data_IF_268698760092
#
_entry.id   IF_268698760092
#
_cell.length_a   1.000
_cell.length_b   1.000
_cell.length_c   1.000
_cell.angle_alpha   90.00
_cell.angle_beta   90.00
_cell.angle_gamma   90.00
#
_symmetry.space_group_name_H-M   'P 1'
#
loop_
_entity.id
_entity.type
_entity.pdbx_description
1 polymer ?
#
# COMPACT_ATOMS: atom_id res chain seq x y z
N UNK A 1 12.19 -13.23 12.44
CA UNK A 1 10.68 -13.32 13.06
C UNK A 1 11.31 -11.15 13.31
N UNK A 2 10.19 -11.01 13.06
CA UNK A 2 9.95 -8.94 13.13
C UNK A 2 10.39 -8.94 14.94
N UNK A 3 11.10 -8.26 15.02
CA UNK A 3 11.16 -7.92 16.50
C UNK A 3 10.47 -6.70 17.63
N UNK A 4 9.04 -6.70 16.77
CA UNK A 4 8.18 -5.34 16.82
C UNK A 4 7.55 -6.13 17.72
N UNK A 5 6.41 -5.64 18.50
CA UNK A 5 5.64 -6.37 19.54
C UNK A 5 4.21 -6.18 19.17
N UNK A 6 4.02 -5.15 17.76
CA UNK A 6 3.08 -4.99 17.11
C UNK A 6 2.97 -5.80 15.29
N UNK A 7 2.30 -6.11 14.90
CA UNK A 7 1.57 -6.41 13.32
C UNK A 7 2.02 -5.30 12.16
N UNK A 8 2.56 -5.66 11.35
CA UNK A 8 2.40 -4.35 10.09
C UNK A 8 2.00 -5.43 8.99
N UNK A 9 0.78 -4.80 8.32
CA UNK A 9 0.34 -5.31 7.82
C UNK A 9 0.08 -4.06 6.47
N UNK A 10 -0.20 -4.75 5.12
CA UNK A 10 -0.53 -3.72 3.46
C UNK A 10 -1.04 -4.42 2.91
N UNK A 11 -2.21 -3.15 2.41
CA UNK A 11 -3.02 -3.52 1.19
C UNK A 11 -2.35 -2.52 0.00
N UNK A 12 -2.48 -3.71 -1.13
CA UNK A 12 -2.01 -3.52 -2.16
C UNK A 12 -2.91 -3.50 -3.76
N UNK A 13 -2.85 -2.50 -4.67
CA UNK A 13 -3.62 -2.92 -5.58
C UNK A 13 -3.86 -1.32 -6.43
N UNK A 14 -4.18 -1.81 -7.33
CA UNK A 14 -4.69 -0.61 -8.54
C UNK A 14 -5.82 0.55 -7.68
N UNK A 15 -6.39 1.66 -8.16
CA UNK A 15 -6.77 2.54 -7.34
C UNK A 15 -8.25 2.00 -8.03
N UNK A 16 -9.09 1.64 -6.95
CA UNK A 16 -10.40 1.46 -7.30
C UNK A 16 -10.89 -0.06 -7.06
N UNK A 17 -9.90 -0.80 -6.22
CA UNK A 17 -9.50 -2.09 -6.39
C UNK A 17 -10.34 -2.64 -4.90
N UNK A 18 -10.75 -1.44 -4.08
CA UNK A 18 -11.56 -1.47 -2.85
C UNK A 18 -10.49 -1.91 -1.26
N UNK A 19 -9.16 -1.17 -1.79
CA UNK A 19 -8.58 -1.12 -0.15
C UNK A 19 -8.53 -0.60 0.91
N UNK A 20 -8.77 0.47 0.85
CA UNK A 20 -9.22 1.62 1.80
C UNK A 20 -11.02 1.26 2.22
N UNK A 21 -11.42 0.29 1.92
CA UNK A 21 -12.69 0.05 2.34
C UNK A 21 -12.09 -1.46 3.36
N UNK A 22 -11.21 -2.33 2.47
CA UNK A 22 -11.08 -3.53 3.61
C UNK A 22 -9.78 -3.45 4.96
N UNK A 23 -9.03 -2.28 4.63
CA UNK A 23 -8.62 -1.80 5.71
C UNK A 23 -9.28 -1.05 6.41
N UNK A 24 -10.07 -0.17 6.34
CA UNK A 24 -11.42 0.35 7.73
C UNK A 24 -11.82 -0.71 8.20
N UNK A 25 -12.32 -1.86 7.67
CA UNK A 25 -13.12 -2.89 8.32
C UNK A 25 -12.01 -3.85 8.84
N UNK A 26 -10.95 -4.55 8.44
CA UNK A 26 -9.88 -4.59 9.43
C UNK A 26 -9.86 -4.07 10.37
N UNK A 27 -8.94 -2.64 10.98
CA UNK A 27 -9.34 -2.07 12.08
C UNK A 27 -10.53 -2.39 12.46
N UNK A 28 -11.27 -2.45 12.45
CA UNK A 28 -12.41 -2.56 13.24
C UNK A 28 -12.37 -3.74 13.59
N UNK A 29 -12.29 -4.83 12.95
CA UNK A 29 -12.68 -6.24 13.85
C UNK A 29 -11.41 -6.11 14.95
N UNK A 30 -10.23 -6.22 14.25
CA UNK A 30 -8.96 -6.05 15.19
C UNK A 30 -9.25 -5.55 16.54
N UNK A 31 -9.30 -4.09 16.60
CA UNK A 31 -9.94 -3.14 17.84
C UNK A 31 -10.90 -3.97 18.30
N UNK A 32 -12.31 -4.34 17.73
CA UNK A 32 -13.38 -5.27 18.59
C UNK A 32 -12.79 -6.37 19.20
N UNK A 33 -11.68 -6.90 18.86
CA UNK A 33 -11.24 -7.99 19.34
C UNK A 33 -10.12 -7.87 20.58
N UNK A 34 -9.92 -6.67 20.95
CA UNK A 34 -8.91 -5.63 21.82
C UNK A 34 -7.23 -5.76 21.30
N UNK A 35 -7.47 -6.47 19.97
CA UNK A 35 -5.96 -5.79 19.48
C UNK A 35 -5.56 -4.62 18.91
N UNK A 36 -5.70 -4.03 19.46
CA UNK A 36 -4.97 -2.10 19.36
C UNK A 36 -4.27 -1.87 17.99
N UNK A 37 -5.41 -1.05 17.18
CA UNK A 37 -4.81 -1.40 15.54
C UNK A 37 -5.37 0.40 15.29
N UNK A 38 -3.77 0.76 14.77
CA UNK A 38 -4.29 2.30 13.25
C UNK A 38 -4.08 1.56 11.99
N UNK A 39 -4.80 2.87 11.50
CA UNK A 39 -4.16 2.59 9.74
C UNK A 39 -3.86 3.96 9.62
N UNK A 40 -2.74 3.49 8.56
CA UNK A 40 -1.88 4.96 7.96
C UNK A 40 -2.68 4.86 6.45
N UNK A 41 -1.76 5.64 5.74
CA UNK A 41 -1.88 5.72 4.47
C UNK A 41 -1.27 6.44 3.48
N UNK A 42 -0.74 5.77 2.31
CA UNK A 42 0.38 6.64 1.48
C UNK A 42 0.31 6.94 -0.09
N UNK A 43 0.26 8.00 -0.04
CA UNK A 43 1.30 9.03 0.51
C UNK A 43 0.71 9.92 1.36
N UNK A 44 1.04 10.38 2.71
CA UNK A 44 0.67 11.18 3.69
C UNK A 44 0.32 10.32 5.12
N UNK A 45 -0.09 11.10 6.12
CA UNK A 45 -0.39 10.19 7.39
C UNK A 45 0.41 11.20 8.37
N UNK A 46 1.67 11.90 8.04
CA UNK A 46 2.22 13.52 8.90
C UNK A 46 2.01 14.75 8.34
N UNK A 47 2.22 15.48 8.87
CA UNK A 47 2.26 17.07 8.03
C UNK A 47 3.43 17.03 7.04
N UNK A 48 4.51 16.22 6.83
CA UNK A 48 5.63 16.19 6.25
C UNK A 48 4.90 15.92 5.06
N UNK A 49 4.44 14.45 5.00
CA UNK A 49 3.59 13.43 4.18
C UNK A 49 2.97 13.87 3.08
N UNK A 50 1.54 14.67 4.29
CA UNK A 50 0.74 15.62 3.36
C UNK A 50 1.22 16.47 2.88
N UNK A 51 2.31 17.61 2.95
CA UNK A 51 2.54 18.44 2.11
C UNK A 51 3.32 17.57 0.54
N UNK A 52 3.87 16.73 0.73
CA UNK A 52 4.62 16.03 -0.25
C UNK A 52 3.43 15.34 -0.70
N UNK A 53 2.23 14.73 -0.49
CA UNK A 53 1.07 14.54 -1.35
C UNK A 53 0.51 15.21 -2.33
N UNK A 54 0.70 16.40 -1.50
CA UNK A 54 -0.04 17.84 -2.05
C UNK A 54 0.63 17.99 -3.53
N UNK A 55 2.22 18.25 -3.01
CA UNK A 55 3.01 18.53 -4.67
C UNK A 55 2.58 16.91 -5.50
N UNK A 56 2.71 15.50 -5.11
CA UNK A 56 2.57 14.53 -5.80
C UNK A 56 0.90 14.73 -6.87
N UNK A 57 -0.16 15.25 -6.12
CA UNK A 57 -1.32 14.97 -6.19
C UNK A 57 -1.88 16.14 -6.99
N UNK A 58 -1.64 17.31 -6.42
CA UNK A 58 -2.59 18.44 -6.80
C UNK A 58 -1.72 19.23 -7.47
N UNK A 59 -0.33 19.17 -7.60
CA UNK A 59 0.52 20.32 -8.42
C UNK A 59 -0.29 20.36 -9.51
N UNK A 60 -0.17 22.00 -10.22
CA UNK A 60 -0.88 22.12 -11.17
C UNK A 60 0.23 22.82 -12.30
N UNK A 61 1.22 22.64 -11.13
CA UNK A 61 2.54 23.46 -12.06
C UNK A 61 3.40 23.47 -12.96
N UNK A 62 3.75 22.25 -12.80
CA UNK A 62 4.33 21.43 -13.74
C UNK A 62 4.49 19.94 -13.72
N UNK A 63 5.03 19.38 -15.19
CA UNK A 63 5.54 17.47 -15.47
C UNK A 63 6.20 17.34 -14.35
N UNK A 64 6.21 16.58 -13.08
CA UNK A 64 6.80 15.78 -12.11
C UNK A 64 7.51 14.64 -12.93
N UNK A 65 8.94 14.90 -13.26
CA UNK A 65 9.43 13.62 -13.75
C UNK A 65 9.79 12.63 -12.62
N UNK A 66 9.63 11.25 -13.73
CA UNK A 66 9.85 10.02 -12.87
C UNK A 66 10.21 9.54 -11.53
N UNK A 67 11.42 9.91 -12.01
CA UNK A 67 12.47 10.31 -10.58
C UNK A 67 12.20 11.07 -9.39
N UNK A 68 11.68 12.15 -10.09
CA UNK A 68 11.28 13.03 -8.47
C UNK A 68 9.91 12.38 -8.27
N UNK A 69 9.15 11.98 -8.87
CA UNK A 69 7.87 11.01 -8.29
C UNK A 69 8.64 9.89 -7.48
N UNK A 70 9.10 9.11 -7.57
CA UNK A 70 9.67 8.11 -7.08
C UNK A 70 10.38 8.50 -5.49
N UNK A 71 11.32 9.71 -5.59
CA UNK A 71 11.99 10.42 -4.57
C UNK A 71 11.04 10.80 -3.45
N UNK A 72 10.14 11.69 -4.04
CA UNK A 72 8.78 12.14 -3.68
C UNK A 72 8.12 11.41 -2.70
N UNK A 73 7.73 10.25 -3.11
CA UNK A 73 6.87 9.03 -3.11
C UNK A 73 7.31 8.07 -1.28
N UNK A 74 9.26 7.95 -1.32
CA UNK A 74 10.05 7.55 -0.69
C UNK A 74 10.03 8.34 0.45
N UNK A 75 9.90 9.56 -0.08
CA UNK A 75 10.51 10.55 1.16
C UNK A 75 9.46 11.04 2.30
N UNK A 76 8.01 10.68 1.82
CA UNK A 76 6.86 10.44 2.03
C UNK A 76 6.60 9.26 2.63
N UNK A 77 7.11 8.09 2.63
CA UNK A 77 7.48 6.70 3.42
C UNK A 77 7.98 7.08 4.05
N UNK A 78 9.55 7.85 3.99
CA UNK A 78 10.71 7.82 5.16
C UNK A 78 10.12 8.27 6.45
N UNK A 79 9.25 9.50 6.36
CA UNK A 79 8.50 10.58 7.61
C UNK A 79 7.71 9.67 7.86
N UNK A 80 6.58 8.87 7.13
CA UNK A 80 5.61 8.31 8.13
C UNK A 80 6.11 7.10 8.66
N UNK A 81 7.37 6.36 8.16
CA UNK A 81 7.72 5.06 8.86
C UNK A 81 8.40 5.33 10.10
N UNK A 82 9.15 6.31 9.94
CA UNK A 82 10.08 7.08 11.58
C UNK A 82 8.89 7.60 12.16
N UNK A 83 7.84 8.32 11.93
CA UNK A 83 7.19 9.06 12.64
C UNK A 83 5.94 8.49 13.43
N UNK A 84 4.97 7.88 12.85
CA UNK A 84 4.26 6.53 12.99
C UNK A 84 4.35 4.92 12.91
N UNK A 85 4.99 4.69 11.77
CA UNK A 85 4.96 2.94 12.01
C UNK A 85 5.89 2.71 13.16
N UNK A 86 6.62 3.02 13.41
CA UNK A 86 8.07 2.16 13.95
C UNK A 86 7.52 2.33 15.32
N UNK A 87 7.37 4.11 15.78
CA UNK A 87 6.84 4.11 17.04
C UNK A 87 5.92 3.19 17.48
N UNK A 88 4.52 3.05 17.10
CA UNK A 88 3.43 2.17 17.14
C UNK A 88 3.82 0.75 17.34
N UNK A 89 4.68 -0.09 15.89
CA UNK A 89 4.43 -1.27 16.46
C UNK A 89 5.77 -1.34 17.29
N UNK A 90 6.51 -0.52 17.73
CA UNK A 90 7.06 -0.70 19.35
C UNK A 90 6.34 -0.79 20.41
N UNK A 91 5.55 -0.29 20.17
CA UNK A 91 4.15 0.12 21.53
C UNK A 91 3.31 -1.05 21.29
N UNK A 92 3.57 -1.95 20.52
CA UNK A 92 2.28 -3.35 20.54
C UNK A 92 0.84 -2.72 19.94
N UNK A 93 0.91 -1.82 19.38
CA UNK A 93 -0.25 -1.28 18.53
C UNK A 93 0.35 -2.12 17.14
N UNK A 94 -0.57 -2.81 16.83
CA UNK A 94 -0.35 -2.54 15.05
C UNK A 94 -0.74 -2.01 13.86
N UNK A 95 0.01 -2.09 13.02
CA UNK A 95 -0.23 -0.86 11.88
C UNK A 95 -0.85 -1.73 10.49
N UNK A 96 -1.96 -0.66 10.11
CA UNK A 96 -2.62 -1.45 8.67
C UNK A 96 -2.13 -0.34 7.69
N UNK A 97 -1.47 -0.68 7.04
CA UNK A 97 -1.26 0.44 5.48
C UNK A 97 -2.11 0.46 4.36
N UNK A 98 -2.25 1.31 4.13
CA UNK A 98 -3.47 1.51 2.17
C UNK A 98 -2.10 2.12 2.03
N UNK A 99 -0.87 0.82 1.08
CA UNK A 99 -0.23 1.13 0.47
C UNK A 99 1.10 1.34 1.54
N UNK A 100 1.79 0.83 0.54
CA UNK A 100 3.38 0.99 1.20
C UNK A 100 4.48 0.39 0.19
N UNK A 101 5.54 0.66 0.41
CA UNK A 101 6.86 0.63 -0.38
C UNK A 101 5.95 -0.77 -2.14
N UNK A 102 5.00 -1.54 -2.02
CA UNK A 102 5.31 -2.37 -2.76
C UNK A 102 4.51 -1.30 -4.17
N UNK A 103 3.98 -0.42 -3.48
CA UNK A 103 3.38 0.67 -4.90
C UNK A 103 4.18 1.48 -5.43
N UNK A 104 5.47 1.70 -4.82
CA UNK A 104 6.53 2.31 -5.83
C UNK A 104 6.83 0.97 -6.93
N UNK A 105 7.04 0.00 -6.05
CA UNK A 105 7.97 -0.85 -7.33
C UNK A 105 6.67 -0.95 -8.63
N UNK A 106 5.45 -1.31 -8.00
CA UNK A 106 4.82 -1.39 -8.98
C UNK A 106 4.58 -0.13 -9.85
N UNK A 107 4.32 1.15 -9.05
CA UNK A 107 4.27 2.23 -9.95
C UNK A 107 5.11 3.14 -10.69
N UNK A 108 5.89 3.16 -9.91
CA UNK A 108 7.65 3.63 -10.27
C UNK A 108 8.12 3.10 -11.05
N UNK A 109 8.54 1.80 -10.85
CA UNK A 109 9.23 0.16 -11.65
C UNK A 109 8.52 -0.21 -12.42
N UNK A 110 7.19 -0.44 -13.08
CA UNK A 110 6.19 -1.19 -13.67
C UNK A 110 5.87 -0.25 -14.59
N UNK A 111 5.15 0.96 -13.86
CA UNK A 111 4.57 1.75 -14.45
C UNK A 111 5.34 2.92 -15.58
N UNK A 112 6.12 3.37 -14.48
CA UNK A 112 7.33 4.02 -15.10
C UNK A 112 8.44 3.99 -15.67
N UNK A 113 9.02 2.49 -15.48
CA UNK A 113 9.97 1.98 -15.91
C UNK A 113 11.34 2.30 -15.38
N UNK A 114 11.36 2.32 -14.12
CA UNK A 114 12.71 2.59 -13.39
C UNK A 114 13.07 1.68 -12.69
N UNK A 115 14.35 1.02 -12.97
CA UNK A 115 14.92 -0.29 -11.96
C UNK A 115 14.59 -0.55 -11.07
N UNK A 116 13.74 -1.85 -10.65
CA UNK A 116 13.07 -2.46 -9.44
C UNK A 116 13.80 -2.65 -8.54
N UNK A 117 15.24 -3.14 -8.61
CA UNK A 117 16.20 -3.78 -8.03
C UNK A 117 16.90 -2.17 -7.41
N UNK A 118 16.78 -1.29 -7.69
CA UNK A 118 17.14 0.14 -7.26
C UNK A 118 16.28 0.97 -6.78
N UNK A 119 14.68 0.77 -7.02
CA UNK A 119 13.38 0.96 -6.38
C UNK A 119 13.80 -0.09 -4.51
N UNK A 120 13.82 -1.32 -4.97
CA UNK A 120 14.19 -1.94 -3.62
C UNK A 120 15.07 -1.69 -2.58
N UNK A 121 16.44 -1.27 -3.35
CA UNK A 121 17.38 -0.42 -2.02
C UNK A 121 17.33 1.14 -1.57
N UNK A 122 16.28 1.56 -2.35
CA UNK A 122 15.70 3.30 -1.98
C UNK A 122 14.80 2.55 -0.97
N UNK A 123 13.84 1.80 -0.85
CA UNK A 123 12.85 1.99 -0.15
C UNK A 123 13.20 1.25 1.74
N UNK A 124 14.36 0.31 0.93
CA UNK A 124 14.74 -0.35 2.19
C UNK A 124 15.70 0.96 3.10
N UNK A 125 16.42 1.80 2.39
CA UNK A 125 16.86 3.03 3.45
C UNK A 125 15.54 3.54 3.77
N UNK A 126 14.24 3.90 3.48
CA UNK A 126 13.59 4.65 3.45
C UNK A 126 12.90 4.13 4.70
N UNK A 127 12.50 3.51 4.73
CA UNK A 127 11.61 1.86 5.44
C UNK A 127 12.72 1.75 7.22
N UNK A 128 13.87 1.60 6.81
CA UNK A 128 14.80 1.31 7.73
C UNK A 128 14.08 -0.25 8.21
N UNK A 129 14.79 -0.81 6.65
CA UNK A 129 14.50 -1.76 5.99
C UNK A 129 13.23 -2.45 6.67
N UNK A 130 11.92 -2.06 7.10
CA UNK A 130 11.01 -2.48 7.91
C UNK A 130 9.95 -3.04 6.89
N UNK A 131 10.01 -4.50 6.98
CA UNK A 131 8.69 -5.47 5.72
C UNK A 131 8.04 -5.79 6.43
N UNK A 132 6.56 -5.60 5.74
CA UNK A 132 5.38 -6.27 6.07
C UNK A 132 5.57 -7.76 6.89
N UNK A 133 4.52 -7.83 7.92
CA UNK A 133 4.52 -9.76 7.95
C UNK A 133 3.61 -9.79 6.68
N UNK A 134 2.74 -9.76 6.14
CA UNK A 134 1.63 -9.69 5.00
C UNK A 134 1.48 -8.06 4.50
N UNK A 135 1.76 -8.23 2.81
CA UNK A 135 1.14 -7.57 2.07
C UNK A 135 -0.57 -8.61 1.25
N UNK A 136 -1.56 -7.75 1.47
CA UNK A 136 -2.55 -8.15 0.59
C UNK A 136 -2.62 -7.49 -0.20
N UNK A 137 -2.45 -8.06 -1.94
CA UNK A 137 -2.85 -7.67 -2.67
C UNK A 137 -4.42 -7.77 -3.69
N UNK A 138 -5.19 -6.84 -3.32
CA UNK A 138 -6.71 -6.83 -3.85
C UNK A 138 -6.31 -6.66 -5.67
N UNK A 139 -6.71 -7.81 -6.64
CA UNK A 139 -6.51 -7.85 -7.99
C UNK A 139 -7.94 -7.57 -7.89
N UNK A 140 -8.01 -7.17 -9.57
CA UNK A 140 -9.02 -6.10 -10.02
C UNK A 140 -8.96 -5.64 -11.43
N UNK A 141 -9.44 -6.21 -12.26
CA UNK A 141 -8.78 -5.29 -13.69
C UNK A 141 -9.21 -4.02 -14.14
N UNK A 142 -8.38 -3.28 -14.47
CA UNK A 142 -8.30 -1.78 -14.57
C UNK A 142 -9.40 -1.41 -15.01
N UNK A 143 -9.94 -1.64 -16.18
CA UNK A 143 -11.43 -0.99 -16.27
C UNK A 143 -12.74 -1.37 -15.33
N UNK A 144 -12.57 -2.41 -14.94
CA UNK A 144 -13.43 -2.63 -13.50
C UNK A 144 -12.98 -1.91 -12.38
N UNK A 145 -11.69 -1.13 -11.88
CA UNK A 145 -11.43 -0.69 -10.74
C UNK A 145 -11.73 1.04 -11.80
N UNK A 146 -11.78 0.95 -12.65
CA UNK A 146 -12.50 2.81 -13.41
C UNK A 146 -13.66 3.14 -13.13
N UNK A 147 -14.07 1.55 -13.35
CA UNK A 147 -16.12 2.27 -12.82
C UNK A 147 -16.33 2.33 -11.42
N UNK A 148 -15.37 1.97 -10.42
CA UNK A 148 -15.73 1.70 -9.19
C UNK A 148 -15.54 3.31 -8.41
N UNK A 149 -14.66 3.96 -9.44
CA UNK A 149 -14.04 5.41 -9.07
C UNK A 149 -15.10 6.71 -8.96
N UNK A 150 -14.88 7.30 -8.37
CA UNK A 150 -15.67 8.91 -8.70
C UNK A 150 -15.22 9.01 -9.75
N UNK A 151 -15.65 10.66 -10.29
CA UNK A 151 -15.24 11.06 -11.26
C UNK A 151 -13.65 12.07 -11.52
N UNK A 152 -13.75 12.03 -10.28
CA UNK A 152 -12.48 13.40 -10.21
C UNK A 152 -10.97 12.56 -9.90
N UNK A 153 -10.15 12.58 -11.30
CA UNK A 153 -8.69 12.02 -10.76
C UNK A 153 -7.32 12.72 -10.70
N UNK A 154 -6.61 12.34 -9.63
CA UNK A 154 -5.13 12.93 -9.51
C UNK A 154 -4.94 13.21 -10.73
N UNK A 155 -3.05 13.47 -10.52
CA UNK A 155 -2.07 12.95 -11.42
C UNK A 155 -1.82 11.76 -12.23
N UNK A 156 -2.17 10.91 -10.80
CA UNK A 156 -1.38 9.58 -11.31
C UNK A 156 -2.57 8.98 -12.41
N UNK A 157 -3.86 9.18 -11.72
CA UNK A 157 -4.99 8.72 -12.48
C UNK A 157 -4.99 8.92 -13.24
N UNK A 158 -4.62 10.40 -14.11
CA UNK A 158 -5.23 10.87 -15.02
C UNK A 158 -3.61 10.06 -16.57
N UNK A 159 -2.86 9.46 -16.18
CA UNK A 159 -2.41 8.72 -16.81
C UNK A 159 -2.83 7.72 -17.47
N UNK A 160 -3.79 7.05 -17.16
CA UNK A 160 -5.28 6.58 -17.76
C UNK A 160 -4.86 4.63 -17.47
N UNK A 161 -5.29 4.21 -18.22
CA UNK A 161 -5.84 2.46 -18.49
C UNK A 161 -4.44 1.71 -18.78
N UNK A 162 -3.88 2.37 -19.54
CA UNK A 162 -2.68 1.50 -20.13
C UNK A 162 -1.53 1.55 -18.56
N UNK A 163 -1.38 2.70 -17.94
CA UNK A 163 -0.51 2.91 -16.52
C UNK A 163 -0.92 1.59 -15.66
N UNK A 164 -2.16 1.73 -15.50
CA UNK A 164 -2.83 1.16 -14.56
C UNK A 164 -2.83 -0.61 -14.79
N UNK A 165 -2.90 -0.75 -16.46
CA UNK A 165 -2.46 -2.22 -16.92
C UNK A 165 -1.38 -3.01 -16.14
N UNK A 166 0.17 -1.94 -16.30
CA UNK A 166 1.65 -2.08 -15.94
C UNK A 166 1.60 -1.99 -14.83
N UNK A 167 0.88 -1.40 -14.12
CA UNK A 167 1.07 -1.08 -12.83
C UNK A 167 1.03 -2.71 -12.11
N UNK A 168 -0.90 -3.23 -12.42
CA UNK A 168 -1.14 -4.52 -11.92
C UNK A 168 -0.47 -5.76 -12.52
N UNK A 169 -0.17 -5.58 -13.79
CA UNK A 169 1.19 -6.70 -14.25
C UNK A 169 2.27 -6.66 -13.30
N UNK A 170 3.01 -5.65 -12.82
CA UNK A 170 3.80 -5.77 -11.93
C UNK A 170 3.64 -5.91 -10.56
N UNK A 171 2.18 -5.76 -10.15
CA UNK A 171 1.98 -6.52 -8.47
C UNK A 171 1.56 -8.03 -9.01
N UNK A 172 1.13 -8.88 -9.86
CA UNK A 172 1.26 -10.05 -10.04
C UNK A 172 2.87 -10.22 -10.34
N UNK A 173 3.70 -9.50 -10.90
CA UNK A 173 5.09 -10.35 -10.32
C UNK A 173 5.60 -10.19 -9.14
N UNK A 174 5.72 -8.92 -8.11
CA UNK A 174 6.25 -8.81 -7.05
C UNK A 174 5.01 -9.92 -6.39
N UNK A 175 3.90 -10.15 -6.17
CA UNK A 175 3.41 -11.41 -5.87
C UNK A 175 4.18 -12.90 -5.64
N UNK A 176 4.31 -13.21 -6.90
CA UNK A 176 4.84 -14.25 -7.56
C UNK A 176 6.47 -14.38 -6.73
N UNK A 177 7.75 -13.27 -6.85
CA UNK A 177 8.77 -12.92 -6.39
C UNK A 177 8.84 -12.93 -4.38
N UNK A 178 7.63 -12.28 -4.31
CA UNK A 178 7.34 -12.36 -2.87
C UNK A 178 6.22 -13.44 -2.01
N UNK A 179 6.00 -14.67 -2.40
CA UNK A 179 5.25 -15.35 -1.92
C UNK A 179 5.18 -15.48 -0.53
N UNK A 180 6.03 -15.07 0.50
CA UNK A 180 6.27 -15.55 1.58
C UNK A 180 5.00 -14.54 2.65
N UNK A 181 5.71 -13.53 2.01
CA UNK A 181 4.56 -12.25 2.07
C UNK A 181 3.19 -11.88 1.32
N UNK A 182 3.16 -11.92 0.37
CA UNK A 182 2.46 -11.66 -0.51
C UNK A 182 1.63 -12.66 -0.30
N UNK A 183 -0.31 -11.92 -0.66
CA UNK A 183 -1.44 -12.74 -0.52
C UNK A 183 -2.06 -12.10 -1.19
N UNK A 184 -2.42 -13.07 -2.68
CA UNK A 184 -3.56 -12.54 -3.66
C UNK A 184 -5.31 -12.97 -3.48
N UNK A 185 -5.89 -11.78 -3.75
CA UNK A 185 -7.28 -11.36 -3.25
C UNK A 185 -8.09 -11.37 -4.48
N UNK A 186 -8.55 -12.09 -4.59
CA UNK A 186 -9.79 -11.95 -6.24
C UNK A 186 -10.76 -10.85 -5.64
N UNK A 187 -10.45 -9.59 -5.90
CA UNK A 187 -11.01 -8.21 -6.02
C UNK A 187 -12.59 -8.16 -6.47
N UNK A 188 -12.58 -9.36 -7.51
CA UNK A 188 -14.49 -9.14 -8.24
C UNK A 188 -14.99 -9.85 -6.82
N UNK A 189 -15.07 -10.71 -6.12
CA UNK A 189 -15.56 -11.28 -4.75
C UNK A 189 -16.45 -9.89 -3.98
N UNK A 190 -17.51 -10.63 -3.41
CA UNK A 190 -18.42 -9.68 -2.46
C UNK A 190 -17.23 -9.10 -1.59
N UNK A 191 -17.58 -7.72 -0.92
CA UNK A 191 -16.54 -6.70 0.38
C UNK A 191 -16.47 -8.21 1.74
N UNK A 192 -17.56 -8.34 1.19
CA UNK A 192 -17.69 -9.59 3.08
C UNK A 192 -17.28 -10.72 2.82
N UNK A 193 -16.98 -11.02 1.38
CA UNK A 193 -15.90 -12.21 0.96
C UNK A 193 -14.07 -11.93 1.27
N UNK A 194 -13.98 -11.33 0.67
CA UNK A 194 -13.17 -10.43 0.46
C UNK A 194 -12.74 -10.21 1.92
N UNK A 195 -12.92 -9.10 2.65
CA UNK A 195 -13.01 -9.28 4.38
C UNK A 195 -12.83 -11.18 5.23
N UNK A 196 -12.96 -11.92 4.61
CA UNK A 196 -13.44 -12.87 5.24
C UNK A 196 -11.95 -14.27 4.85
N UNK A 197 -11.79 -13.83 3.71
CA UNK A 197 -10.67 -14.39 3.10
C UNK A 197 -9.53 -13.53 4.25
N UNK A 198 -9.25 -12.72 3.98
CA UNK A 198 -7.90 -11.69 4.90
C UNK A 198 -8.21 -12.10 6.49
N UNK A 199 -9.36 -12.22 7.25
CA UNK A 199 -9.11 -12.39 8.25
C UNK A 199 -9.15 -14.14 8.43
N UNK A 200 -9.13 -15.31 7.74
CA UNK A 200 -8.96 -16.30 7.20
C UNK A 200 -7.20 -16.50 7.35
N UNK A 201 -6.86 -15.76 6.65
CA UNK A 201 -5.17 -15.55 6.19
C UNK A 201 -4.40 -15.32 7.09
N UNK A 202 -4.85 -13.66 8.10
CA UNK A 202 -4.30 -13.48 9.12
C UNK A 202 -4.35 -14.42 10.44
N UNK A 203 -5.64 -15.42 10.84
CA UNK A 203 -5.61 -16.70 11.67
C UNK A 203 -4.91 -17.55 11.24
N UNK A 204 -4.79 -18.01 9.83
CA UNK A 204 -3.92 -18.88 9.17
C UNK A 204 -2.45 -18.57 9.80
N UNK A 205 -1.78 -17.30 9.54
CA UNK A 205 -0.78 -16.70 10.20
C UNK A 205 -0.45 -16.42 11.82
N UNK A 206 -1.35 -16.18 12.19
CA UNK A 206 -1.50 -16.24 13.61
C UNK A 206 -0.96 -14.40 14.05
N UNK A 207 -1.63 -13.84 13.20
CA UNK A 207 -1.45 -12.05 13.01
C UNK A 207 -2.56 -11.81 13.86
N UNK A 208 -3.98 -12.28 13.56
CA UNK A 208 -5.28 -12.23 14.33
C UNK A 208 -5.77 -13.62 15.30
N UNK A 209 -6.53 -12.83 16.29
CA UNK A 209 -7.18 -13.90 17.27
C UNK A 209 -8.35 -14.09 17.02
#
# INVERSE_FOLDING_TARGET
MSSFKGNFITFEGIDGCGKSTQVKMLVEAMNRSDQKTISVREPGGTVISEEIREILLHSHLQDICDRTEALLMTGSRAQLTYELILPNLNAGINVIADRYFDSTLAYQGGGRKIEIDWLIKLNQFATYDLEPEVTFFIDVLPEEAARRKSKEKDRIERAGIELQTRVRKTYLELSNRFQERFVLIDGHDSIDDIHGSILAELRRRKLFL
#
